data_IF_267903599286
#
_entry.id   IF_267903599286
#
_cell.length_a   1.000
_cell.length_b   1.000
_cell.length_c   1.000
_cell.angle_alpha   90.00
_cell.angle_beta   90.00
_cell.angle_gamma   90.00
#
_symmetry.space_group_name_H-M   'P 1'
#
loop_
_entity.id
_entity.type
_entity.pdbx_description
1 polymer ?
#
# COMPACT_ATOMS: atom_id res chain seq x y z
N UNK A 1 -13.48 26.41 -37.60
CA UNK A 1 -12.66 25.44 -37.60
C UNK A 1 -11.84 25.62 -36.17
N UNK A 2 -10.80 26.89 -36.27
CA UNK A 2 -10.02 26.43 -34.84
C UNK A 2 -11.17 26.75 -33.75
N UNK A 3 -12.38 27.24 -33.47
CA UNK A 3 -13.08 27.04 -32.47
C UNK A 3 -13.04 25.51 -32.01
N UNK A 4 -13.93 24.65 -32.78
CA UNK A 4 -13.88 23.53 -32.30
C UNK A 4 -12.62 22.52 -32.10
N UNK A 5 -11.63 22.58 -32.82
CA UNK A 5 -10.36 22.18 -32.33
C UNK A 5 -9.80 22.52 -31.02
N UNK A 6 -10.24 24.03 -30.44
CA UNK A 6 -9.37 24.15 -29.21
C UNK A 6 -10.64 23.51 -28.18
N UNK A 7 -11.90 23.62 -28.40
CA UNK A 7 -12.77 22.49 -27.91
C UNK A 7 -12.25 21.06 -27.51
N UNK A 8 -11.97 20.30 -28.47
CA UNK A 8 -11.55 19.35 -28.50
C UNK A 8 -10.54 18.71 -27.69
N UNK A 9 -9.02 20.10 -27.93
CA UNK A 9 -8.24 19.78 -27.14
C UNK A 9 -8.14 19.65 -25.51
N UNK A 10 -9.10 20.78 -24.88
CA UNK A 10 -9.16 21.12 -23.70
C UNK A 10 -9.94 19.58 -23.09
N UNK A 11 -11.22 19.17 -24.07
CA UNK A 11 -11.65 18.18 -23.58
C UNK A 11 -10.75 17.17 -23.43
N UNK A 12 -9.88 16.58 -24.58
CA UNK A 12 -9.41 15.41 -24.26
C UNK A 12 -8.00 15.87 -22.95
N UNK A 13 -7.07 17.14 -23.06
CA UNK A 13 -6.82 17.36 -21.84
C UNK A 13 -7.24 17.07 -20.60
N UNK A 14 -8.59 17.48 -20.01
CA UNK A 14 -9.41 17.18 -18.78
C UNK A 14 -9.53 16.01 -18.61
N UNK A 15 -10.18 15.11 -19.43
CA UNK A 15 -10.56 13.14 -19.25
C UNK A 15 -9.07 12.94 -19.12
N UNK A 16 -7.92 13.14 -20.00
CA UNK A 16 -6.73 12.64 -19.94
C UNK A 16 -6.09 12.97 -18.77
N UNK A 17 -6.21 13.88 -18.13
CA UNK A 17 -5.43 14.07 -16.22
C UNK A 17 -6.48 13.35 -15.30
N UNK A 18 -7.56 13.36 -15.47
CA UNK A 18 -8.72 12.99 -14.72
C UNK A 18 -8.25 11.08 -14.86
N UNK A 19 -7.88 10.23 -15.94
CA UNK A 19 -7.67 9.13 -16.06
C UNK A 19 -5.88 8.71 -15.42
N UNK A 20 -4.74 10.03 -15.70
CA UNK A 20 -3.91 9.53 -15.03
C UNK A 20 -3.86 9.53 -13.68
N UNK A 21 -4.27 10.48 -13.35
CA UNK A 21 -5.12 10.26 -11.49
C UNK A 21 -5.29 9.58 -10.78
N UNK A 22 -6.60 8.74 -12.16
CA UNK A 22 -7.23 7.80 -11.36
C UNK A 22 -6.40 6.21 -11.12
N UNK A 23 -5.53 6.49 -12.32
CA UNK A 23 -4.49 5.04 -12.64
C UNK A 23 -3.49 5.08 -11.50
N UNK A 24 -2.91 6.27 -10.66
CA UNK A 24 -1.72 6.40 -9.60
C UNK A 24 -2.06 5.99 -8.61
N UNK A 25 -3.71 6.49 -8.21
CA UNK A 25 -4.31 5.98 -6.54
C UNK A 25 -5.14 4.10 -6.90
N UNK A 26 -5.22 3.92 -8.13
CA UNK A 26 -5.38 2.61 -7.97
C UNK A 26 -4.17 1.56 -7.82
N UNK A 27 -2.83 2.23 -8.71
CA UNK A 27 -1.95 1.66 -8.11
C UNK A 27 -1.19 1.57 -7.02
N UNK A 28 -1.63 2.73 -5.99
CA UNK A 28 -1.51 2.74 -4.69
C UNK A 28 -2.41 1.92 -4.19
N UNK A 29 -3.32 1.74 -4.30
CA UNK A 29 -4.36 0.81 -3.64
C UNK A 29 -3.60 -0.61 -3.77
N UNK A 30 -3.75 -0.88 -5.34
CA UNK A 30 -2.61 -2.38 -5.02
C UNK A 30 -1.66 -2.64 -4.66
N UNK A 31 -1.07 -1.62 -4.16
CA UNK A 31 0.50 -1.85 -3.16
C UNK A 31 -0.26 -2.28 -1.49
N UNK A 32 -0.84 -1.69 -0.89
CA UNK A 32 -1.72 -1.85 -0.04
C UNK A 32 -2.33 -3.09 0.42
N UNK A 33 -2.96 -3.45 -0.99
CA UNK A 33 -3.79 -4.18 -1.28
C UNK A 33 -2.53 -5.98 -0.92
N UNK A 34 -1.61 -5.77 -1.67
CA UNK A 34 -0.52 -6.77 -1.59
C UNK A 34 0.28 -6.59 -0.16
N UNK A 35 0.19 -5.33 0.27
CA UNK A 35 1.22 -5.61 1.88
C UNK A 35 0.11 -6.39 2.80
N UNK A 36 -1.36 -6.09 2.55
CA UNK A 36 -2.23 -7.03 3.42
C UNK A 36 -2.04 -8.11 2.88
N UNK A 37 -2.06 -9.25 1.60
CA UNK A 37 -1.52 -10.19 1.56
C UNK A 37 -0.11 -10.61 1.73
N UNK A 38 0.31 -10.04 2.01
CA UNK A 38 2.18 -10.29 2.75
C UNK A 38 2.02 -10.90 4.32
N UNK A 39 1.00 -9.77 4.91
CA UNK A 39 0.95 -10.09 6.39
C UNK A 39 -0.06 -10.99 6.46
N UNK A 40 -0.99 -11.48 5.59
CA UNK A 40 -1.85 -12.97 5.81
C UNK A 40 -1.17 -13.91 5.57
N UNK A 41 0.04 -14.03 4.52
CA UNK A 41 1.23 -14.78 4.62
C UNK A 41 1.87 -15.45 5.98
N UNK A 42 2.08 -14.07 6.50
CA UNK A 42 3.42 -14.24 7.49
C UNK A 42 2.30 -14.74 8.74
N UNK A 43 0.82 -13.88 8.74
CA UNK A 43 0.01 -14.78 10.19
C UNK A 43 0.05 -16.51 9.28
N UNK A 44 -0.01 -16.80 8.25
CA UNK A 44 -0.82 -18.34 8.52
C UNK A 44 0.61 -19.06 8.41
N UNK A 45 2.04 -18.30 8.10
CA UNK A 45 3.22 -19.04 8.65
C UNK A 45 3.44 -19.39 9.96
N UNK A 46 2.91 -18.19 10.77
CA UNK A 46 3.74 -17.91 12.14
C UNK A 46 2.24 -19.17 12.74
N UNK A 47 1.19 -19.22 12.41
CA UNK A 47 -0.09 -19.85 12.77
C UNK A 47 0.09 -21.25 12.92
N UNK A 48 1.07 -21.69 11.31
CA UNK A 48 1.07 -23.02 11.12
C UNK A 48 1.98 -24.20 11.67
N UNK A 49 3.49 -23.11 11.20
CA UNK A 49 4.86 -24.17 11.56
C UNK A 49 5.24 -23.66 13.30
N UNK A 50 4.72 -22.38 13.60
CA UNK A 50 5.59 -22.38 15.06
C UNK A 50 7.18 -21.56 14.94
N UNK A 51 7.60 -21.67 13.74
CA UNK A 51 8.87 -21.64 13.67
C UNK A 51 9.35 -19.88 13.56
N UNK A 52 10.59 -19.84 14.51
CA UNK A 52 10.95 -18.65 14.42
C UNK A 52 10.48 -17.24 13.14
N UNK A 53 10.58 -15.84 13.73
CA UNK A 53 10.15 -14.82 12.96
C UNK A 53 11.34 -14.52 11.61
N UNK A 54 12.49 -15.10 11.85
CA UNK A 54 13.50 -15.05 10.78
C UNK A 54 13.18 -15.96 9.93
N UNK A 55 12.81 -17.18 10.31
CA UNK A 55 12.64 -18.23 9.19
C UNK A 55 11.16 -17.87 8.71
N UNK A 56 10.16 -17.70 9.13
CA UNK A 56 8.99 -17.07 8.67
C UNK A 56 9.14 -16.07 7.54
N UNK A 57 9.82 -15.10 8.10
CA UNK A 57 10.21 -13.93 6.91
C UNK A 57 11.16 -14.54 6.30
N UNK A 58 11.83 -15.22 5.79
CA UNK A 58 12.76 -16.09 4.75
C UNK A 58 11.63 -16.68 3.91
N UNK A 59 10.49 -17.44 4.68
CA UNK A 59 9.98 -18.19 3.65
C UNK A 59 8.88 -17.11 2.79
N UNK A 60 8.31 -16.16 3.35
CA UNK A 60 7.38 -15.78 2.76
C UNK A 60 8.33 -14.72 1.55
N UNK A 61 9.28 -14.33 2.23
CA UNK A 61 10.18 -13.48 1.37
C UNK A 61 10.35 -14.03 -0.15
N UNK A 62 10.63 -15.53 -0.15
CA UNK A 62 11.03 -16.17 -1.20
C UNK A 62 9.88 -15.66 -2.10
N UNK A 63 8.47 -16.08 -1.40
CA UNK A 63 7.14 -16.10 -1.98
C UNK A 63 6.77 -15.12 -2.92
N UNK A 64 7.37 -13.71 -2.19
CA UNK A 64 6.86 -12.32 -2.47
C UNK A 64 7.44 -11.43 -3.58
N UNK A 65 7.16 -11.14 -4.63
CA UNK A 65 7.84 -9.71 -5.47
C UNK A 65 8.46 -9.03 -4.87
N UNK A 66 10.02 -8.25 -5.51
CA UNK A 66 10.47 -7.00 -5.27
C UNK A 66 9.56 -5.72 -5.25
N UNK A 67 9.53 -5.46 -4.23
CA UNK A 67 10.82 -4.79 -3.29
C UNK A 67 10.48 -5.76 -1.82
N UNK A 68 9.10 -5.92 -1.89
CA UNK A 68 8.20 -6.56 -0.30
C UNK A 68 9.38 -8.12 -0.25
N UNK A 69 10.05 -9.18 -0.91
CA UNK A 69 11.17 -9.88 -1.08
C UNK A 69 12.12 -8.89 -0.06
N UNK A 70 12.70 -8.27 -0.71
CA UNK A 70 14.44 -7.93 -0.25
C UNK A 70 14.06 -7.24 1.15
N UNK A 71 12.50 -6.67 1.46
CA UNK A 71 12.31 -6.39 2.72
C UNK A 71 12.56 -7.01 3.60
N UNK A 72 11.85 -8.64 3.47
CA UNK A 72 11.75 -9.65 4.18
C UNK A 72 12.94 -10.29 4.38
N UNK A 73 13.53 -10.16 3.15
CA UNK A 73 14.65 -11.16 3.65
C UNK A 73 15.60 -10.85 4.39
N UNK A 74 16.17 -9.09 4.28
CA UNK A 74 17.01 -8.22 5.14
C UNK A 74 16.48 -8.06 6.16
N UNK A 75 14.78 -7.90 6.99
CA UNK A 75 14.72 -8.22 8.37
C UNK A 75 15.23 -9.45 8.52
N UNK A 76 14.77 -10.46 8.06
CA UNK A 76 15.19 -12.06 8.73
C UNK A 76 16.62 -11.94 9.07
N UNK A 77 17.43 -11.50 8.05
CA UNK A 77 18.85 -11.66 8.25
C UNK A 77 19.31 -10.25 9.23
N UNK A 78 18.74 -9.58 9.77
CA UNK A 78 19.27 -8.71 10.30
C UNK A 78 18.89 -9.01 11.82
N UNK A 79 17.25 -9.94 11.89
CA UNK A 79 17.01 -10.24 13.29
C UNK A 79 17.84 -11.65 14.16
N UNK A 80 18.68 -12.28 12.76
CA UNK A 80 19.37 -13.45 13.15
C UNK A 80 20.77 -13.07 13.60
N UNK A 81 21.62 -11.82 12.89
CA UNK A 81 22.87 -11.60 13.17
C UNK A 81 22.94 -10.64 14.34
N UNK A 82 21.58 -10.26 14.67
CA UNK A 82 21.30 -9.20 16.10
C UNK A 82 22.02 -7.79 15.98
N UNK A 83 22.04 -7.37 14.45
CA UNK A 83 22.69 -6.26 13.87
C UNK A 83 22.11 -4.85 15.36
N UNK A 84 21.20 -5.33 15.54
CA UNK A 84 20.32 -3.94 16.30
C UNK A 84 19.92 -4.35 17.80
N UNK A 85 19.85 -3.98 18.71
CA UNK A 85 19.45 -3.49 20.19
C UNK A 85 18.12 -3.90 19.91
N UNK A 86 17.57 -5.26 19.47
CA UNK A 86 16.02 -5.45 19.45
C UNK A 86 15.69 -5.55 18.01
N UNK A 87 14.41 -6.12 18.46
CA UNK A 87 13.44 -6.70 16.82
C UNK A 87 12.80 -5.75 16.28
N UNK A 88 11.73 -4.87 17.30
CA UNK A 88 11.29 -3.76 16.92
C UNK A 88 12.42 -2.56 16.07
N UNK A 89 13.33 -2.17 16.36
CA UNK A 89 14.73 -1.54 15.50
C UNK A 89 14.89 -2.21 14.70
N UNK A 90 15.25 -3.55 13.93
CA UNK A 90 15.78 -3.59 13.04
C UNK A 90 14.44 -3.95 11.92
N UNK A 91 13.23 -4.13 12.80
CA UNK A 91 12.20 -4.04 11.46
C UNK A 91 11.86 -2.65 11.26
N UNK A 92 11.93 -1.31 12.00
CA UNK A 92 11.80 -0.22 11.66
C UNK A 92 12.50 0.19 10.53
N UNK A 93 13.91 -0.33 10.99
CA UNK A 93 14.93 0.19 9.63
C UNK A 93 15.20 -0.59 8.28
N UNK A 94 14.63 -1.58 8.12
CA UNK A 94 14.43 -2.78 6.98
C UNK A 94 12.75 -2.20 6.34
N UNK A 95 11.79 -1.54 7.36
CA UNK A 95 11.26 -0.94 5.99
C UNK A 95 11.26 -0.01 6.11
N UNK A 96 11.85 1.49 6.75
CA UNK A 96 12.04 2.62 6.24
C UNK A 96 13.31 2.28 4.89
N UNK A 97 14.35 1.25 4.96
CA UNK A 97 15.29 1.29 3.77
C UNK A 97 14.51 0.76 2.60
N UNK A 98 14.10 -0.58 3.03
CA UNK A 98 13.22 -1.37 1.58
C UNK A 98 11.78 -0.95 1.15
N UNK A 99 11.31 -0.50 2.10
CA UNK A 99 9.76 -0.29 1.50
C UNK A 99 10.01 1.73 1.14
N UNK A 100 10.86 1.91 1.04
CA UNK A 100 11.31 3.77 0.28
C UNK A 100 10.73 3.20 -0.73
N UNK A 101 11.05 2.62 -2.06
CA UNK A 101 10.83 2.89 -3.48
C UNK A 101 9.11 2.61 -3.24
N UNK A 102 8.28 2.00 -2.47
CA UNK A 102 6.98 2.27 -2.55
C UNK A 102 6.15 3.50 -2.54
N UNK A 103 6.52 4.43 -2.23
CA UNK A 103 6.09 5.97 -2.12
C UNK A 103 5.11 6.42 -0.78
N UNK A 104 5.17 5.03 -0.02
CA UNK A 104 3.83 5.15 0.73
C UNK A 104 3.63 6.21 1.52
N UNK A 105 2.55 7.22 2.06
CA UNK A 105 2.23 7.94 2.56
C UNK A 105 2.08 7.76 3.99
N UNK A 106 2.79 8.89 5.25
CA UNK A 106 3.26 8.87 6.59
C UNK A 106 2.28 7.90 7.04
N UNK A 107 0.86 7.74 7.02
CA UNK A 107 0.25 7.28 8.11
C UNK A 107 0.32 5.77 7.03
N UNK A 108 0.74 4.91 6.08
CA UNK A 108 0.80 3.83 5.83
C UNK A 108 2.31 3.68 5.51
N UNK A 109 3.30 4.09 6.15
CA UNK A 109 4.33 4.23 6.48
C UNK A 109 4.52 3.84 7.93
N UNK A 110 3.72 4.69 8.60
CA UNK A 110 3.90 4.12 10.57
C UNK A 110 2.81 2.97 10.64
N UNK A 111 2.02 2.37 9.89
CA UNK A 111 1.00 1.50 9.97
C UNK A 111 2.09 0.36 9.54
N UNK A 112 3.27 0.48 8.24
CA UNK A 112 4.44 -0.06 8.52
C UNK A 112 4.77 -1.08 9.39
N UNK A 113 4.91 -0.11 10.28
CA UNK A 113 6.17 -0.36 11.72
C UNK A 113 5.53 -0.96 12.89
N UNK A 114 4.10 -0.39 13.46
CA UNK A 114 3.08 -1.19 13.83
C UNK A 114 3.78 -2.75 14.74
N UNK A 115 3.92 -3.70 13.26
CA UNK A 115 3.77 -4.96 13.45
C UNK A 115 5.39 -5.33 14.45
N UNK A 116 6.48 -4.27 14.16
CA UNK A 116 8.04 -4.42 14.90
C UNK A 116 7.27 -4.35 16.45
N UNK A 117 6.41 -3.93 17.06
CA UNK A 117 5.85 -3.65 18.11
C UNK A 117 5.14 -5.13 18.86
N UNK A 118 4.84 -5.89 18.45
CA UNK A 118 3.60 -7.35 18.66
C UNK A 118 4.79 -8.15 18.30
N UNK A 119 5.17 -8.58 16.94
CA UNK A 119 6.07 -9.56 16.39
C UNK A 119 6.96 -10.66 16.99
N UNK A 120 7.71 -9.40 17.87
CA UNK A 120 8.54 -9.50 18.65
C UNK A 120 8.31 -10.35 20.46
N UNK A 121 7.00 -10.33 20.45
CA UNK A 121 6.30 -10.86 21.93
C UNK A 121 6.53 -12.56 21.76
N UNK A 122 6.89 -13.00 22.76
CA UNK A 122 6.53 -14.40 23.13
C UNK A 122 4.70 -15.11 23.49
N UNK A 123 4.62 -14.46 23.40
CA UNK A 123 2.80 -15.03 23.82
C UNK A 123 2.29 -14.97 22.41
N UNK A 124 1.92 -16.49 21.65
CA UNK A 124 1.04 -16.61 20.75
C UNK A 124 -0.44 -16.57 21.01
N UNK A 125 -0.65 -16.67 21.77
CA UNK A 125 -2.37 -16.30 21.29
C UNK A 125 -2.67 -15.12 21.48
N UNK A 126 -2.06 -13.86 22.33
CA UNK A 126 -1.79 -12.77 22.08
C UNK A 126 -1.40 -12.01 20.94
N UNK A 127 -0.42 -12.94 20.28
CA UNK A 127 0.12 -12.19 19.08
C UNK A 127 -0.96 -12.44 17.80
N UNK A 128 -1.76 -14.00 17.73
CA UNK A 128 -2.49 -14.23 16.66
C UNK A 128 -3.81 -13.37 16.71
N UNK A 129 -4.06 -13.37 17.96
CA UNK A 129 -5.66 -12.12 17.78
C UNK A 129 -4.93 -10.35 17.94
N UNK A 130 -3.19 -10.15 18.33
CA UNK A 130 -2.84 -8.66 17.83
C UNK A 130 -2.64 -8.72 16.31
N UNK A 131 -2.34 -9.66 15.82
CA UNK A 131 -1.89 -9.39 14.29
C UNK A 131 -3.32 -9.77 13.59
N UNK A 132 -4.58 -10.29 14.10
CA UNK A 132 -5.88 -10.11 13.61
C UNK A 132 -6.64 -8.69 13.58
N UNK A 133 -6.16 -8.44 14.50
CA UNK A 133 -7.12 -7.08 14.56
C UNK A 133 -6.00 -5.43 13.44
N UNK A 134 -4.44 -5.82 13.45
CA UNK A 134 -3.80 -5.38 12.17
C UNK A 134 -4.13 -5.61 11.31
N UNK A 135 -4.53 -6.77 11.05
CA UNK A 135 -4.80 -7.15 9.21
C UNK A 135 -6.27 -6.45 9.31
N UNK A 136 -7.47 -6.31 10.12
CA UNK A 136 -8.64 -5.97 9.91
C UNK A 136 -8.42 -4.31 9.61
N UNK A 137 -7.53 -3.69 10.63
CA UNK A 137 -7.17 -2.18 10.15
C UNK A 137 -7.09 -1.76 9.18
N UNK A 138 -5.83 -2.51 8.35
CA UNK A 138 -5.13 -2.37 7.28
C UNK A 138 -6.63 -3.19 6.00
N UNK A 139 -7.12 -3.52 6.36
CA UNK A 139 -8.56 -4.01 5.40
C UNK A 139 -9.78 -2.51 5.62
N UNK A 140 -9.55 -1.79 6.90
CA UNK A 140 -10.49 -0.59 6.80
C UNK A 140 -9.28 0.55 6.12
N UNK A 141 -8.52 0.45 6.20
CA UNK A 141 -7.27 1.76 5.60
C UNK A 141 -7.17 1.47 3.81
N UNK A 142 -7.76 0.11 3.34
CA UNK A 142 -8.00 0.00 1.91
C UNK A 142 -9.14 0.07 1.67
N UNK A 143 -10.31 0.00 2.25
CA UNK A 143 -11.26 0.41 1.87
C UNK A 143 -11.85 1.91 1.98
N UNK A 144 -11.38 2.52 2.98
CA UNK A 144 -11.14 4.56 2.67
C UNK A 144 -10.47 4.50 1.37
N UNK A 145 -9.35 4.34 1.06
CA UNK A 145 -8.70 4.48 -0.20
C UNK A 145 -8.98 3.74 -1.55
N UNK A 146 -10.41 2.58 -1.29
CA UNK A 146 -11.26 2.24 -2.35
C UNK A 146 -12.56 3.40 -2.23
N UNK A 147 -13.05 3.79 -1.60
CA UNK A 147 -13.64 4.69 -0.98
C UNK A 147 -13.40 6.77 -1.79
N UNK A 148 -12.11 7.06 -1.56
CA UNK A 148 -11.35 8.00 -2.04
C UNK A 148 -11.38 7.60 -3.26
N UNK A 149 -11.03 6.87 -4.30
CA UNK A 149 -10.73 6.40 -5.37
C UNK A 149 -11.77 6.53 -6.15
N UNK A 150 -13.12 6.25 -5.71
CA UNK A 150 -14.83 6.00 -6.25
C UNK A 150 -14.94 7.23 -5.95
N UNK A 151 -15.05 8.13 -5.09
CA UNK A 151 -15.15 9.72 -5.24
C UNK A 151 -14.39 10.18 -6.12
N UNK A 152 -13.44 10.36 -6.64
CA UNK A 152 -12.64 11.29 -7.20
C UNK A 152 -13.02 10.70 -8.47
N UNK A 153 -13.20 9.21 -8.78
CA UNK A 153 -13.27 9.02 -10.28
C UNK A 153 -14.97 8.94 -10.48
N UNK A 154 -15.63 9.17 -9.85
CA UNK A 154 -16.70 10.29 -10.40
C UNK A 154 -16.93 11.55 -10.22
N UNK A 155 -16.56 12.34 -9.40
CA UNK A 155 -16.22 13.31 -10.02
C UNK A 155 -15.53 13.71 -10.84
N UNK A 156 -14.28 13.04 -10.96
CA UNK A 156 -13.36 13.39 -12.57
C UNK A 156 -14.53 12.96 -14.01
N UNK A 157 -14.96 12.40 -13.91
CA UNK A 157 -16.31 11.93 -14.74
C UNK A 157 -17.20 12.99 -14.87
N UNK A 158 -17.82 13.56 -14.01
CA UNK A 158 -18.65 15.01 -14.13
C UNK A 158 -17.79 16.36 -14.28
N UNK A 159 -16.93 16.34 -14.05
CA UNK A 159 -16.25 17.76 -14.28
C UNK A 159 -15.32 17.75 -15.44
N UNK A 160 -14.85 16.76 -16.20
CA UNK A 160 -14.57 16.21 -16.84
C UNK A 160 -15.90 16.62 -18.52
N UNK A 161 -16.88 16.00 -17.98
CA UNK A 161 -18.32 16.54 -19.13
C UNK A 161 -18.79 17.46 -18.97
N UNK A 162 -19.06 18.19 -17.45
CA UNK A 162 -19.30 19.43 -16.80
C UNK A 162 -18.31 20.61 -17.98
N UNK A 163 -17.45 20.63 -17.55
CA UNK A 163 -16.31 21.49 -17.72
C UNK A 163 -16.00 21.68 -19.45
N UNK A 164 -16.22 20.45 -20.05
CA UNK A 164 -16.38 20.08 -21.54
C UNK A 164 -17.87 20.52 -22.38
N UNK A 165 -18.91 20.53 -21.48
CA UNK A 165 -20.03 21.20 -22.04
C UNK A 165 -20.11 22.59 -22.41
N UNK A 166 -19.36 23.33 -20.76
CA UNK A 166 -19.14 24.05 -20.33
C UNK A 166 -18.52 25.44 -21.58
N UNK A 167 -17.00 24.79 -22.00
CA UNK A 167 -16.71 25.24 -22.95
C UNK A 167 -17.12 25.18 -24.18
N UNK A 168 -18.00 24.44 -24.56
CA UNK A 168 -18.60 24.43 -26.08
C UNK A 168 -19.81 25.77 -25.76
N UNK A 169 -20.06 26.00 -25.08
CA UNK A 169 -21.27 26.90 -24.68
C UNK A 169 -20.85 28.23 -24.83
N UNK A 170 -19.26 28.51 -24.34
CA UNK A 170 -18.82 29.48 -24.25
C UNK A 170 -18.08 29.93 -25.93
N UNK A 171 -17.35 28.94 -26.02
CA UNK A 171 -17.36 28.75 -27.80
C UNK A 171 -17.83 28.86 -29.14
N UNK A 172 -18.88 28.29 -28.81
CA UNK A 172 -19.54 28.73 -29.88
C UNK A 172 -20.39 30.48 -29.95
#
# INVERSE_FOLDING_TARGET
MQRIIGGLLILTATTGAGYVYCTELKAYLEKMQYLRYIFSLIKGEISYTHAPLPEVFSEVGRRVRKPYRTWLLETARAVEMREETGFARAWNRCADKYLKPLGLKQEHSVLMKEPGTFLGSLEQDTLDHTLQMYLNRMDLEIEKLRENLAAKTRIGGCLGVMGGLFLIVILI
#
